data_IF_846234561038
#
_entry.id   IF_846234561038
#
_cell.length_a   1.000
_cell.length_b   1.000
_cell.length_c   1.000
_cell.angle_alpha   90.00
_cell.angle_beta   90.00
_cell.angle_gamma   90.00
#
_symmetry.space_group_name_H-M   'P 1'
#
loop_
_entity.id
_entity.type
_entity.pdbx_description
1 polymer ?
#
# COMPACT_ATOMS: atom_id res chain seq x y z
N UNK A 1 -31.17 -30.32 61.40
CA UNK A 1 -29.99 -30.06 62.34
C UNK A 1 -28.63 -29.83 61.44
N UNK A 2 -27.89 -28.99 61.23
CA UNK A 2 -27.57 -27.96 61.82
C UNK A 2 -26.62 -27.40 61.29
N UNK A 3 -26.90 -25.78 61.42
CA UNK A 3 -26.05 -24.74 61.85
C UNK A 3 -25.21 -24.18 60.22
N UNK A 4 -25.56 -22.71 59.24
CA UNK A 4 -24.27 -22.10 59.44
C UNK A 4 -23.41 -21.94 59.98
N UNK A 5 -22.24 -20.89 59.98
CA UNK A 5 -21.96 -19.63 59.91
C UNK A 5 -20.88 -19.00 59.19
N UNK A 6 -21.19 -17.87 58.26
CA UNK A 6 -20.47 -16.85 58.29
C UNK A 6 -18.77 -17.23 58.18
N UNK A 7 -18.06 -15.95 57.57
CA UNK A 7 -16.98 -15.02 56.86
C UNK A 7 -17.02 -14.78 55.26
N UNK A 8 -17.29 -13.80 54.82
CA UNK A 8 -16.30 -12.79 55.44
C UNK A 8 -15.32 -12.49 54.51
N UNK A 9 -15.54 -11.41 53.43
CA UNK A 9 -13.91 -10.88 52.38
C UNK A 9 -14.29 -9.96 51.98
N UNK A 10 -13.78 -8.71 52.59
CA UNK A 10 -13.73 -7.34 52.23
C UNK A 10 -12.69 -7.55 51.30
N UNK A 11 -13.14 -6.98 49.98
CA UNK A 11 -11.83 -6.54 48.71
C UNK A 11 -11.47 -5.46 49.42
N UNK A 12 -10.31 -4.68 49.16
CA UNK A 12 -9.69 -3.56 48.98
C UNK A 12 -8.93 -3.53 47.82
N UNK A 13 -8.60 -2.29 47.14
CA UNK A 13 -7.76 -1.63 46.32
C UNK A 13 -8.30 -1.39 45.02
N UNK A 14 -8.98 -0.67 44.67
CA UNK A 14 -8.54 0.69 43.87
C UNK A 14 -7.80 0.77 42.67
N UNK A 15 -7.82 1.26 41.86
CA UNK A 15 -7.23 1.47 40.57
C UNK A 15 -7.34 3.28 40.59
N UNK A 16 -5.87 3.81 40.75
CA UNK A 16 -5.50 5.30 41.16
C UNK A 16 -5.23 5.17 39.20
N UNK A 17 -6.11 6.15 39.02
CA UNK A 17 -5.96 6.69 37.71
C UNK A 17 -5.06 8.05 37.54
N UNK A 18 -3.83 7.96 37.71
CA UNK A 18 -2.96 9.09 37.37
C UNK A 18 -3.04 10.14 36.24
N UNK A 19 -3.75 11.32 36.52
CA UNK A 19 -3.51 12.52 35.33
C UNK A 19 -2.20 12.91 35.74
N UNK A 20 -1.52 13.25 34.70
CA UNK A 20 -0.49 14.54 34.59
C UNK A 20 -0.80 15.43 34.23
N UNK A 21 -0.86 16.74 35.17
CA UNK A 21 -0.99 17.48 34.63
C UNK A 21 0.16 18.35 33.75
N UNK A 22 0.24 19.11 32.80
CA UNK A 22 0.88 19.64 31.75
C UNK A 22 0.58 21.18 32.46
N UNK A 23 1.91 21.47 33.27
CA UNK A 23 1.72 22.88 33.55
C UNK A 23 3.16 23.85 33.10
N UNK A 24 2.89 23.79 31.56
CA UNK A 24 4.65 24.98 31.33
C UNK A 24 4.68 25.75 30.54
N UNK A 25 4.64 26.76 31.91
CA UNK A 25 4.41 28.57 31.83
C UNK A 25 5.35 28.99 30.78
N UNK A 26 6.04 29.34 29.69
CA UNK A 26 6.54 30.38 28.82
C UNK A 26 6.17 31.93 28.86
N UNK A 27 6.94 32.64 29.47
CA UNK A 27 6.46 33.85 30.03
C UNK A 27 7.16 34.97 28.33
N UNK A 28 5.97 35.93 28.31
CA UNK A 28 6.14 36.90 27.88
C UNK A 28 7.02 37.88 27.91
N UNK A 29 7.35 38.38 27.04
CA UNK A 29 8.35 39.79 25.99
C UNK A 29 7.59 40.07 25.12
N UNK A 30 7.38 41.22 25.32
CA UNK A 30 6.31 42.16 24.33
C UNK A 30 7.23 43.12 23.78
N UNK A 31 7.22 43.14 22.16
CA UNK A 31 7.48 44.31 21.60
C UNK A 31 6.45 44.42 20.60
N UNK A 32 6.04 46.02 20.58
CA UNK A 32 4.67 46.41 19.75
C UNK A 32 5.54 47.13 18.27
N UNK A 33 4.84 47.28 17.44
CA UNK A 33 5.05 47.20 15.85
C UNK A 33 5.44 48.09 15.08
N UNK A 34 6.22 47.76 14.05
CA UNK A 34 6.94 48.76 12.82
C UNK A 34 5.80 48.35 11.90
N UNK A 35 5.38 49.71 11.48
CA UNK A 35 4.04 50.22 10.13
C UNK A 35 5.58 50.12 9.15
N UNK A 36 5.23 49.07 7.99
CA UNK A 36 5.67 49.48 6.61
C UNK A 36 4.99 48.24 5.91
N UNK A 37 4.26 48.95 5.12
CA UNK A 37 4.15 49.17 3.86
C UNK A 37 4.61 48.88 2.84
N UNK A 38 3.79 47.42 2.31
CA UNK A 38 4.09 46.42 1.24
C UNK A 38 2.28 46.60 0.48
N UNK A 39 2.08 47.03 -0.70
CA UNK A 39 1.88 46.97 -1.52
C UNK A 39 0.44 45.97 -1.72
N UNK A 40 -0.54 45.36 -1.99
CA UNK A 40 -1.42 44.70 -2.16
C UNK A 40 -1.17 44.64 -3.65
N UNK A 41 -0.63 43.45 -3.91
CA UNK A 41 -0.58 42.66 -5.30
C UNK A 41 -1.91 41.78 -5.66
N UNK A 42 -2.77 41.82 -6.19
CA UNK A 42 -4.32 41.43 -6.08
C UNK A 42 -4.09 39.82 -5.96
N UNK A 43 -5.00 39.29 -5.20
CA UNK A 43 -5.37 38.13 -4.95
C UNK A 43 -5.85 37.86 -6.61
N UNK A 44 -5.25 37.41 -7.31
CA UNK A 44 -5.28 36.37 -8.41
C UNK A 44 -6.18 34.92 -7.80
N UNK A 45 -7.17 35.54 -7.62
CA UNK A 45 -8.07 34.48 -7.43
C UNK A 45 -8.41 33.27 -8.72
N UNK A 46 -7.25 32.43 -8.69
CA UNK A 46 -7.11 31.06 -9.67
C UNK A 46 -8.61 30.75 -9.78
N UNK A 47 -9.73 31.63 -10.95
CA UNK A 47 -10.75 30.83 -11.36
C UNK A 47 -10.27 29.46 -11.86
N UNK A 48 -11.08 28.37 -10.75
CA UNK A 48 -11.09 26.56 -11.07
C UNK A 48 -11.44 26.56 -12.57
N UNK A 49 -10.83 26.09 -13.24
CA UNK A 49 -10.76 25.27 -14.31
C UNK A 49 -12.37 24.31 -14.60
N UNK A 50 -13.28 25.15 -15.16
CA UNK A 50 -15.13 24.50 -15.18
C UNK A 50 -14.81 22.95 -14.97
N UNK A 51 -13.77 21.97 -15.46
CA UNK A 51 -14.04 20.95 -15.72
C UNK A 51 -13.19 20.12 -14.21
N UNK A 52 -12.52 20.58 -13.21
CA UNK A 52 -12.28 20.65 -12.02
C UNK A 52 -13.87 20.98 -10.97
N UNK A 53 -14.96 21.55 -11.66
CA UNK A 53 -15.76 21.53 -10.60
C UNK A 53 -16.55 19.77 -11.05
N UNK A 54 -16.28 19.50 -11.94
CA UNK A 54 -17.01 18.06 -12.65
C UNK A 54 -15.98 17.02 -11.13
N UNK A 55 -15.46 17.02 -11.49
CA UNK A 55 -14.07 16.13 -10.21
C UNK A 55 -14.33 16.19 -9.05
N UNK A 56 -14.50 17.48 -8.24
CA UNK A 56 -15.33 17.61 -7.07
C UNK A 56 -16.37 17.10 -6.62
N UNK A 57 -17.51 17.39 -7.58
CA UNK A 57 -19.10 16.73 -7.63
C UNK A 57 -18.97 15.69 -7.53
N UNK A 58 -17.87 14.84 -8.31
CA UNK A 58 -18.00 13.27 -7.95
C UNK A 58 -17.28 12.63 -6.66
N UNK A 59 -16.08 13.69 -6.53
CA UNK A 59 -15.72 13.27 -5.06
C UNK A 59 -16.42 13.65 -4.19
N UNK A 60 -17.35 14.32 -4.25
CA UNK A 60 -18.67 14.71 -2.90
C UNK A 60 -19.73 14.06 -2.72
N UNK A 61 -20.03 13.33 -4.05
CA UNK A 61 -21.32 12.37 -4.26
C UNK A 61 -20.50 11.26 -3.24
N UNK A 62 -20.86 10.52 -1.91
CA UNK A 62 -20.04 9.24 -1.59
C UNK A 62 -20.30 8.42 -1.87
N UNK A 63 -21.23 8.22 -3.45
CA UNK A 63 -21.75 7.40 -3.94
C UNK A 63 -20.54 6.40 -4.66
N UNK A 64 -19.98 7.59 -4.92
CA UNK A 64 -18.05 6.85 -5.62
C UNK A 64 -17.56 6.00 -5.13
N UNK A 65 -17.86 5.77 -3.63
CA UNK A 65 -16.84 5.11 -2.89
C UNK A 65 -17.25 3.73 -3.15
N UNK A 66 -18.71 3.40 -3.27
CA UNK A 66 -19.21 1.92 -3.88
C UNK A 66 -18.87 1.58 -4.85
N UNK A 67 -18.68 2.46 -6.03
CA UNK A 67 -18.49 1.96 -7.53
C UNK A 67 -17.34 1.02 -7.68
N UNK A 68 -17.40 0.57 -8.39
CA UNK A 68 -16.86 -0.76 -9.32
C UNK A 68 -15.08 -0.03 -9.88
N UNK A 69 -14.16 -0.39 -9.71
CA UNK A 69 -13.25 0.35 -10.38
C UNK A 69 -13.44 0.68 -11.96
N UNK A 70 -14.04 -0.06 -13.02
CA UNK A 70 -14.47 0.27 -14.30
C UNK A 70 -15.19 1.18 -14.39
N UNK A 71 -16.43 1.22 -13.15
CA UNK A 71 -17.52 2.39 -13.36
C UNK A 71 -16.45 3.86 -12.84
N UNK A 72 -15.99 3.68 -11.72
CA UNK A 72 -15.29 4.70 -10.74
C UNK A 72 -14.16 5.29 -11.90
N UNK A 73 -13.44 4.68 -12.70
CA UNK A 73 -12.36 5.19 -13.97
C UNK A 73 -13.26 6.14 -15.05
N UNK A 74 -14.70 5.18 -15.23
CA UNK A 74 -15.48 5.76 -16.79
C UNK A 74 -15.94 7.42 -16.11
N UNK A 75 -16.18 7.55 -14.77
CA UNK A 75 -17.17 8.73 -14.35
C UNK A 75 -15.50 9.58 -14.26
N UNK A 76 -14.67 9.14 -13.64
CA UNK A 76 -13.62 10.52 -13.25
C UNK A 76 -12.94 11.01 -14.69
N UNK A 77 -12.71 9.32 -15.84
CA UNK A 77 -12.38 10.42 -17.03
C UNK A 77 -13.35 11.57 -17.92
N UNK A 78 -14.90 10.98 -17.36
CA UNK A 78 -15.69 12.24 -18.15
C UNK A 78 -16.23 13.50 -17.12
N UNK A 79 -15.60 13.27 -15.93
CA UNK A 79 -15.43 14.47 -14.95
C UNK A 79 -14.58 15.34 -15.51
N UNK A 80 -13.17 14.63 -15.56
CA UNK A 80 -12.20 15.38 -15.92
C UNK A 80 -12.32 15.70 -17.79
N UNK A 81 -13.16 15.64 -18.60
CA UNK A 81 -12.90 15.90 -19.75
C UNK A 81 -12.07 15.20 -20.64
N UNK A 82 -11.61 14.37 -19.83
CA UNK A 82 -10.83 13.06 -21.02
C UNK A 82 -11.47 12.10 -21.83
N UNK A 83 -11.03 11.98 -22.87
CA UNK A 83 -11.73 11.23 -23.70
C UNK A 83 -11.93 9.51 -23.50
N UNK A 84 -10.87 8.96 -23.25
CA UNK A 84 -10.58 7.75 -22.66
C UNK A 84 -9.13 7.35 -21.88
N UNK A 85 -9.71 5.85 -21.09
CA UNK A 85 -8.85 5.99 -20.22
C UNK A 85 -8.94 4.30 -19.88
N UNK A 86 -7.84 3.53 -19.59
CA UNK A 86 -7.56 2.21 -19.34
C UNK A 86 -6.84 1.73 -18.47
N UNK A 87 -7.19 0.82 -16.99
CA UNK A 87 -6.30 0.94 -16.22
C UNK A 87 -5.89 -0.33 -16.38
N UNK A 88 -4.03 -0.59 -16.26
CA UNK A 88 -3.56 -1.93 -16.76
C UNK A 88 -2.78 -2.01 -15.04
N UNK A 89 -3.44 -3.29 -14.31
CA UNK A 89 -2.33 -3.91 -13.39
C UNK A 89 -1.52 -4.79 -13.36
N UNK A 90 -0.55 -4.55 -13.09
CA UNK A 90 0.75 -5.92 -13.13
C UNK A 90 0.36 -7.46 -12.00
N UNK A 91 0.69 -8.49 -13.47
CA UNK A 91 0.69 -9.71 -12.94
C UNK A 91 1.24 -9.81 -11.89
N UNK A 92 0.87 -11.13 -11.22
CA UNK A 92 1.64 -11.33 -9.85
C UNK A 92 3.07 -11.61 -9.57
N UNK A 93 3.69 -11.74 -11.45
CA UNK A 93 5.26 -11.85 -11.63
C UNK A 93 5.56 -10.69 -12.16
N UNK A 94 5.11 -9.72 -12.05
CA UNK A 94 5.62 -8.69 -13.15
C UNK A 94 6.03 -9.03 -13.88
N UNK A 95 5.53 -9.71 -15.03
CA UNK A 95 5.40 -9.61 -16.65
C UNK A 95 4.21 -9.27 -17.27
N UNK A 96 3.56 -9.45 -16.47
CA UNK A 96 2.35 -8.95 -17.70
C UNK A 96 1.06 -7.55 -16.88
N UNK A 97 1.08 -6.85 -17.56
CA UNK A 97 0.05 -5.26 -17.54
C UNK A 97 -1.19 -5.73 -18.09
N UNK A 98 -2.00 -6.13 -16.91
CA UNK A 98 -3.59 -6.90 -16.87
C UNK A 98 -4.49 -5.76 -16.84
N UNK A 99 -5.15 -5.51 -18.33
CA UNK A 99 -6.61 -4.55 -17.92
C UNK A 99 -7.59 -5.04 -17.55
N UNK A 100 -7.91 -3.42 -16.56
CA UNK A 100 -9.31 -3.78 -15.77
C UNK A 100 -10.53 -3.46 -16.29
N UNK A 101 -10.60 -3.65 -17.53
CA UNK A 101 -11.90 -3.93 -18.56
C UNK A 101 -11.52 -5.34 -19.26
N UNK A 102 -12.45 -5.50 -20.00
CA UNK A 102 -13.03 -6.73 -20.58
C UNK A 102 -12.43 -6.82 -22.15
N UNK A 103 -12.21 -5.51 -22.37
CA UNK A 103 -12.05 -5.19 -23.98
C UNK A 103 -10.73 -4.64 -24.85
N UNK A 104 -9.76 -4.54 -23.99
CA UNK A 104 -8.19 -4.92 -23.92
C UNK A 104 -7.35 -5.68 -23.71
N UNK A 105 -6.31 -5.63 -24.29
CA UNK A 105 -5.69 -7.54 -24.65
C UNK A 105 -4.54 -6.86 -23.10
N UNK A 106 -3.82 -8.08 -22.88
CA UNK A 106 -2.91 -7.38 -21.80
C UNK A 106 -1.53 -7.48 -22.49
N UNK A 107 -0.91 -6.63 -21.84
CA UNK A 107 0.70 -5.89 -22.53
C UNK A 107 1.65 -6.57 -21.89
N UNK A 108 2.56 -7.00 -21.89
CA UNK A 108 3.98 -7.41 -21.66
C UNK A 108 4.30 -5.70 -21.13
N UNK A 109 4.84 -6.18 -19.63
CA UNK A 109 6.08 -5.34 -18.77
C UNK A 109 7.34 -5.44 -19.63
N UNK A 110 8.35 -6.37 -20.22
CA UNK A 110 9.21 -5.84 -21.17
C UNK A 110 9.02 -5.82 -22.50
N UNK A 111 9.79 -5.25 -22.98
CA UNK A 111 9.46 -4.66 -24.87
C UNK A 111 8.71 -3.87 -25.21
N UNK A 112 7.53 -3.16 -23.99
CA UNK A 112 6.75 -2.29 -24.32
C UNK A 112 6.77 -0.79 -23.77
N UNK A 113 5.72 0.23 -24.18
CA UNK A 113 5.85 1.56 -23.89
C UNK A 113 5.13 1.25 -22.33
N UNK A 114 3.88 0.27 -22.48
CA UNK A 114 3.56 0.37 -20.92
C UNK A 114 4.35 0.13 -19.95
N UNK A 115 5.03 -0.74 -19.90
CA UNK A 115 5.77 -1.66 -19.58
C UNK A 115 7.37 -0.50 -19.04
N UNK A 116 7.74 0.09 -19.96
CA UNK A 116 8.38 1.09 -19.89
C UNK A 116 8.22 2.22 -18.59
N UNK A 117 6.80 2.89 -18.86
CA UNK A 117 6.19 3.63 -18.06
C UNK A 117 6.59 2.89 -16.54
N UNK A 118 5.77 1.54 -16.55
CA UNK A 118 5.46 1.34 -15.59
C UNK A 118 6.70 0.65 -14.73
N UNK A 119 7.81 0.34 -14.99
CA UNK A 119 9.68 0.44 -15.06
C UNK A 119 10.00 1.40 -14.10
N UNK A 120 10.38 2.42 -14.96
CA UNK A 120 10.57 3.75 -15.31
C UNK A 120 10.02 4.46 -14.35
N UNK A 121 8.99 4.72 -13.48
CA UNK A 121 7.66 5.06 -12.97
C UNK A 121 7.15 6.21 -13.52
N UNK A 122 8.13 6.46 -14.72
CA UNK A 122 7.53 7.87 -15.93
C UNK A 122 6.59 7.96 -17.10
N UNK A 123 6.25 9.26 -17.15
CA UNK A 123 4.89 9.05 -18.38
C UNK A 123 5.66 9.05 -19.68
N UNK A 124 5.08 8.13 -20.21
CA UNK A 124 5.41 7.75 -21.95
C UNK A 124 4.41 7.77 -22.29
N UNK A 125 4.59 8.55 -24.01
CA UNK A 125 4.00 9.02 -24.73
C UNK A 125 4.21 8.22 -26.10
N UNK A 126 3.10 8.07 -27.21
CA UNK A 126 3.26 7.29 -28.24
C UNK A 126 1.80 6.92 -28.99
N UNK A 127 2.11 7.34 -29.98
CA UNK A 127 1.21 7.10 -31.63
C UNK A 127 0.12 5.88 -31.16
N UNK A 128 -1.22 6.74 -31.10
CA UNK A 128 -2.07 4.66 -31.22
C UNK A 128 -2.06 4.18 -32.28
N UNK A 129 -1.78 2.93 -32.23
CA UNK A 129 -1.40 2.33 -33.38
C UNK A 129 -2.42 1.82 -34.53
N UNK A 130 -3.86 2.28 -34.33
CA UNK A 130 -5.12 1.91 -34.56
C UNK A 130 -5.81 2.98 -34.29
N UNK A 131 -5.83 3.91 -35.43
CA UNK A 131 -7.18 5.30 -35.91
C UNK A 131 -6.52 6.34 -35.30
N UNK A 132 -5.19 7.18 -35.40
CA UNK A 132 -4.86 8.81 -35.68
C UNK A 132 -4.84 9.12 -34.25
N UNK A 133 -4.56 8.68 -32.92
CA UNK A 133 -4.60 9.38 -31.57
C UNK A 133 -3.23 8.87 -30.66
N UNK A 134 -3.45 9.61 -29.88
CA UNK A 134 -1.85 9.28 -29.12
C UNK A 134 -2.00 8.82 -27.35
N UNK A 135 -1.30 7.98 -27.19
CA UNK A 135 -1.58 7.20 -25.78
C UNK A 135 -0.45 7.62 -24.94
N UNK A 136 -0.83 8.32 -23.48
CA UNK A 136 -0.21 8.94 -22.50
C UNK A 136 -0.32 7.52 -21.42
N UNK A 137 0.60 6.69 -21.22
CA UNK A 137 1.17 5.75 -20.20
C UNK A 137 1.58 6.69 -18.93
N UNK A 138 0.58 6.41 -17.92
CA UNK A 138 0.97 7.24 -16.51
C UNK A 138 1.04 5.71 -15.58
N UNK A 139 1.77 5.58 -14.76
CA UNK A 139 2.36 4.97 -13.69
C UNK A 139 1.54 5.42 -12.58
N UNK A 140 0.47 3.57 -12.11
CA UNK A 140 -0.08 3.57 -10.89
C UNK A 140 0.87 3.38 -9.75
N UNK A 141 0.91 4.57 -8.79
CA UNK A 141 1.82 4.39 -7.74
C UNK A 141 1.04 4.36 -6.54
N UNK A 142 1.25 3.35 -5.40
CA UNK A 142 0.79 3.37 -3.96
C UNK A 142 2.28 3.84 -3.20
N UNK A 143 2.32 5.01 -2.96
CA UNK A 143 4.06 5.52 -2.10
C UNK A 143 4.72 4.77 -3.29
N UNK A 144 6.02 3.88 -2.79
CA UNK A 144 6.83 3.15 -3.27
C UNK A 144 6.40 2.16 -4.01
N UNK A 145 4.96 1.33 -3.91
CA UNK A 145 4.43 0.16 -4.77
C UNK A 145 4.12 0.50 -5.96
N UNK A 146 4.78 -0.07 -6.91
CA UNK A 146 4.02 -0.12 -8.72
C UNK A 146 2.86 -1.05 -8.72
N UNK A 147 2.00 -0.40 -9.03
CA UNK A 147 0.44 -1.18 -9.12
C UNK A 147 0.01 -1.45 -10.33
N UNK A 148 0.98 -1.17 -11.74
CA UNK A 148 0.41 -0.65 -13.06
C UNK A 148 0.40 0.23 -13.55
N UNK A 149 -0.22 0.63 -14.99
CA UNK A 149 -0.17 1.57 -15.43
C UNK A 149 -1.50 2.53 -16.01
N UNK A 150 -1.79 3.20 -16.00
CA UNK A 150 -3.02 4.39 -16.92
C UNK A 150 -3.10 4.40 -18.30
N UNK A 151 -3.21 3.73 -18.98
CA UNK A 151 -3.39 4.31 -20.47
C UNK A 151 -4.21 5.34 -20.74
N UNK A 152 -4.05 6.81 -20.70
CA UNK A 152 -4.83 7.97 -21.48
C UNK A 152 -4.48 8.02 -23.33
N UNK A 153 -6.12 7.63 -24.04
CA UNK A 153 -6.06 7.82 -25.37
C UNK A 153 -6.77 9.00 -25.47
N UNK A 154 -5.73 10.12 -26.23
CA UNK A 154 -6.85 11.53 -27.01
C UNK A 154 -6.56 11.25 -28.46
N UNK A 155 -7.07 12.40 -28.78
CA UNK A 155 -6.44 12.61 -30.63
C UNK A 155 -5.29 13.72 -30.83
N UNK A 156 -5.10 14.63 -29.46
CA UNK A 156 -3.83 15.09 -29.60
C UNK A 156 -3.72 15.62 -27.64
N UNK A 157 -2.44 15.23 -27.03
CA UNK A 157 -2.30 15.71 -25.93
C UNK A 157 -2.09 17.28 -25.72
N UNK A 158 -2.30 17.98 -24.21
CA UNK A 158 -2.21 19.05 -23.98
C UNK A 158 -1.73 19.41 -22.57
N UNK A 159 -1.21 20.37 -22.54
CA UNK A 159 -0.48 20.34 -21.11
C UNK A 159 -1.96 19.96 -19.91
N UNK A 160 -2.90 20.27 -20.39
CA UNK A 160 -4.08 20.31 -18.97
C UNK A 160 -4.56 18.80 -19.11
N UNK A 161 -4.56 17.76 -20.33
CA UNK A 161 -4.82 16.85 -20.24
C UNK A 161 -4.03 15.90 -19.62
N UNK A 162 -2.44 15.89 -19.44
CA UNK A 162 -1.43 15.48 -18.94
C UNK A 162 -1.49 15.61 -17.41
N UNK A 163 -1.75 17.06 -17.07
CA UNK A 163 -2.01 17.42 -15.64
C UNK A 163 -3.22 16.85 -15.32
N UNK A 164 -4.46 16.03 -15.74
CA UNK A 164 -5.52 15.29 -15.51
C UNK A 164 -5.25 14.25 -15.23
N UNK A 165 -4.29 13.71 -16.31
CA UNK A 165 -4.13 12.51 -16.42
C UNK A 165 -3.38 11.71 -15.15
N UNK A 166 -2.02 12.51 -15.07
CA UNK A 166 -1.67 12.25 -13.72
C UNK A 166 -2.25 12.65 -12.20
N UNK A 167 -3.16 13.51 -12.16
CA UNK A 167 -4.51 13.32 -10.82
C UNK A 167 -4.96 12.01 -11.04
N UNK A 168 -5.84 12.07 -12.20
CA UNK A 168 -6.76 10.60 -12.38
C UNK A 168 -5.27 9.42 -11.60
N UNK A 169 -4.16 9.48 -12.41
CA UNK A 169 -3.71 8.09 -11.98
C UNK A 169 -3.65 8.01 -10.35
N UNK A 170 -3.11 9.23 -9.75
CA UNK A 170 -3.27 9.55 -8.03
C UNK A 170 -4.24 8.68 -7.99
N UNK A 171 -5.31 9.48 -8.12
CA UNK A 171 -6.77 8.92 -7.52
C UNK A 171 -7.13 7.53 -7.89
N UNK A 172 -6.60 6.86 -8.54
CA UNK A 172 -7.15 5.44 -9.47
C UNK A 172 -6.15 4.70 -8.39
N UNK A 173 -4.66 4.92 -8.49
CA UNK A 173 -4.29 4.19 -7.29
C UNK A 173 -4.22 4.23 -5.59
N UNK A 174 -5.35 5.30 -5.42
CA UNK A 174 -5.58 4.98 -4.09
C UNK A 174 -7.03 3.99 -4.20
N UNK A 175 -7.73 4.40 -5.00
CA UNK A 175 -9.30 3.49 -4.62
C UNK A 175 -8.67 2.34 -5.12
N UNK A 176 -7.53 1.81 -6.09
CA UNK A 176 -7.01 0.33 -6.61
C UNK A 176 -6.42 -0.42 -5.11
N UNK A 177 -6.26 0.26 -4.37
CA UNK A 177 -5.79 -0.09 -2.35
C UNK A 177 -6.77 -0.09 -2.28
N UNK A 178 -7.49 1.15 -1.78
CA UNK A 178 -8.50 0.27 -0.90
C UNK A 178 -9.22 -0.58 -1.40
N UNK A 179 -9.74 -1.02 -2.27
CA UNK A 179 -10.91 -1.61 -3.01
C UNK A 179 -10.23 -3.44 -3.40
N UNK A 180 -8.65 -3.06 -3.31
CA UNK A 180 -8.14 -4.63 -3.26
C UNK A 180 -8.19 -5.28 -2.54
N UNK A 181 -8.50 -5.04 -1.42
CA UNK A 181 -8.46 -5.86 0.15
C UNK A 181 -9.50 -6.57 -0.01
N UNK A 182 -10.76 -6.31 -0.46
CA UNK A 182 -11.95 -7.10 -0.01
C UNK A 182 -12.55 -7.30 -1.20
N UNK A 183 -12.03 -6.48 -2.55
CA UNK A 183 -12.74 -7.53 -4.03
C UNK A 183 -11.54 -8.15 -5.22
N UNK A 184 -12.21 -9.56 -5.08
CA UNK A 184 -11.46 -10.54 -5.42
C UNK A 184 -11.19 -10.27 -6.71
N UNK A 185 -12.18 -9.48 -7.69
CA UNK A 185 -11.58 -8.91 -8.97
C UNK A 185 -10.55 -8.98 -9.39
N UNK A 186 -9.48 -8.24 -8.52
CA UNK A 186 -8.07 -7.57 -8.60
C UNK A 186 -7.35 -8.82 -8.65
N UNK A 187 -7.63 -9.46 -7.92
CA UNK A 187 -6.76 -10.82 -7.50
C UNK A 187 -6.85 -12.15 -9.00
N UNK A 188 -8.19 -12.08 -9.15
CA UNK A 188 -8.36 -13.21 -10.14
C UNK A 188 -7.90 -12.40 -11.44
N UNK A 189 -8.37 -10.83 -11.46
CA UNK A 189 -7.48 -10.70 -13.17
C UNK A 189 -6.07 -10.64 -13.09
N UNK A 190 -5.51 -10.82 -12.27
CA UNK A 190 -3.92 -10.00 -12.28
C UNK A 190 -3.21 -11.37 -11.84
N UNK A 191 -4.02 -12.49 -11.97
CA UNK A 191 -3.37 -13.97 -12.53
C UNK A 191 -3.14 -14.65 -13.49
N UNK A 192 -2.12 -15.20 -14.07
CA UNK A 192 -1.72 -15.84 -14.91
C UNK A 192 -2.11 -17.49 -14.91
N UNK A 193 -2.37 -18.16 -13.86
CA UNK A 193 -2.22 -19.03 -12.86
C UNK A 193 -2.79 -19.45 -11.90
N UNK A 194 -3.64 -20.98 -11.75
CA UNK A 194 -3.98 -21.16 -10.46
C UNK A 194 -3.22 -21.50 -9.26
N UNK A 195 -3.37 -20.73 -8.17
CA UNK A 195 -2.77 -20.74 -6.88
C UNK A 195 -3.23 -22.20 -6.20
N UNK A 196 -1.79 -22.38 -5.75
CA UNK A 196 -1.85 -23.22 -4.66
C UNK A 196 -2.14 -23.21 -3.16
N UNK A 197 -2.81 -23.94 -2.29
CA UNK A 197 -3.59 -23.43 -1.30
C UNK A 197 -2.37 -23.14 -0.43
N UNK A 198 -1.34 -23.43 -0.34
CA UNK A 198 0.20 -23.17 0.70
C UNK A 198 0.48 -21.50 0.45
N UNK A 199 0.44 -21.15 -1.13
CA UNK A 199 0.83 -19.90 -1.28
C UNK A 199 -0.21 -19.17 -0.94
N UNK A 200 -1.93 -19.46 -1.40
CA UNK A 200 -2.82 -18.44 -1.16
C UNK A 200 -2.93 -18.29 0.47
N UNK A 201 -2.77 -19.08 1.57
CA UNK A 201 -2.58 -18.96 2.81
C UNK A 201 -1.21 -17.96 3.38
N UNK A 202 -0.44 -18.78 2.53
CA UNK A 202 1.21 -17.33 3.14
C UNK A 202 0.97 -16.16 2.33
N UNK A 203 0.33 -15.80 1.15
CA UNK A 203 -0.10 -14.58 0.67
C UNK A 203 -0.68 -13.62 1.54
N UNK A 204 -1.67 -14.65 1.81
CA UNK A 204 -2.58 -13.17 3.06
C UNK A 204 -2.10 -12.80 4.24
N UNK A 205 -0.80 -12.79 4.05
CA UNK A 205 0.11 -12.82 5.54
C UNK A 205 1.10 -11.98 5.00
N UNK A 206 1.54 -11.57 3.70
CA UNK A 206 2.97 -11.19 2.95
C UNK A 206 2.20 -9.82 2.96
N UNK A 207 3.18 -8.67 3.35
CA UNK A 207 3.36 -7.24 3.58
C UNK A 207 3.22 -6.65 1.92
N UNK A 208 2.78 -5.77 1.16
CA UNK A 208 3.22 -4.97 0.07
C UNK A 208 4.19 -5.60 -0.73
N UNK A 209 4.71 -6.10 -1.58
CA UNK A 209 5.88 -5.98 -1.91
C UNK A 209 7.05 -4.97 -2.07
N UNK A 210 6.72 -3.71 -2.02
CA UNK A 210 7.29 -2.33 -1.78
C UNK A 210 7.38 -1.54 -1.30
N UNK A 211 8.05 -1.46 -0.06
CA UNK A 211 7.32 -0.60 1.02
C UNK A 211 9.00 0.99 0.75
N UNK A 212 9.09 2.45 1.04
CA UNK A 212 9.29 3.02 0.73
C UNK A 212 9.03 4.32 1.12
N UNK A 213 10.52 5.05 1.48
CA UNK A 213 9.95 6.71 1.33
C UNK A 213 11.38 7.50 0.45
N UNK A 214 11.47 9.01 1.22
CA UNK A 214 12.56 9.68 0.47
C UNK A 214 13.95 8.98 0.36
N UNK A 215 13.87 7.92 1.60
CA UNK A 215 15.65 8.04 2.10
C UNK A 215 15.67 6.21 1.58
N UNK A 216 15.09 5.46 1.48
CA UNK A 216 14.79 3.91 1.40
C UNK A 216 13.79 3.46 0.70
N UNK A 217 13.90 2.25 -0.32
CA UNK A 217 12.83 2.04 -0.86
C UNK A 217 13.42 -0.29 -0.39
N UNK A 218 12.66 -0.86 0.16
CA UNK A 218 13.07 -1.90 0.04
C UNK A 218 11.58 -2.69 -1.10
N UNK A 219 12.08 -3.65 -1.70
CA UNK A 219 11.43 -4.79 -2.82
C UNK A 219 11.75 -6.19 -2.58
N UNK A 220 10.69 -7.10 -2.07
CA UNK A 220 11.03 -8.41 -1.73
C UNK A 220 9.77 -8.91 -2.94
N UNK A 221 10.17 -9.84 -3.55
CA UNK A 221 9.68 -11.06 -4.27
C UNK A 221 10.12 -12.50 -4.04
N UNK A 222 8.69 -13.21 -4.44
CA UNK A 222 9.04 -14.84 -4.29
C UNK A 222 8.48 -15.66 -5.20
N UNK A 223 9.62 -16.19 -5.86
CA UNK A 223 9.39 -16.81 -6.93
C UNK A 223 9.29 -18.57 -6.90
N UNK A 224 8.39 -19.74 -7.60
CA UNK A 224 7.26 -19.58 -7.94
C UNK A 224 6.29 -18.68 -7.16
N UNK A 225 6.24 -17.99 -7.73
CA UNK A 225 4.91 -17.08 -7.19
C UNK A 225 2.95 -17.67 -6.66
N UNK A 226 2.79 -18.71 -7.30
CA UNK A 226 1.91 -19.92 -7.27
C UNK A 226 1.99 -21.06 -6.66
N UNK A 227 3.29 -21.45 -5.96
CA UNK A 227 3.66 -22.87 -5.78
C UNK A 227 4.41 -22.75 -3.97
N UNK A 228 4.64 -21.40 -3.58
CA UNK A 228 5.43 -21.26 -2.69
C UNK A 228 4.30 -21.49 -1.14
N UNK A 229 5.53 -22.40 -0.43
CA UNK A 229 4.47 -22.75 1.02
C UNK A 229 4.75 -22.76 1.84
N UNK A 230 6.39 -22.30 1.79
CA UNK A 230 7.35 -22.24 3.39
C UNK A 230 8.56 -20.79 2.78
N UNK A 231 8.78 -19.80 2.16
CA UNK A 231 9.54 -18.44 2.00
C UNK A 231 8.59 -17.75 2.25
N UNK A 232 8.77 -17.12 2.96
CA UNK A 232 8.24 -15.51 3.08
C UNK A 232 9.58 -14.11 3.15
N UNK A 233 8.85 -12.76 3.39
CA UNK A 233 9.36 -11.57 3.44
C UNK A 233 8.63 -11.44 4.54
N UNK A 234 9.26 -10.43 5.86
CA UNK A 234 8.75 -8.65 5.96
C UNK A 234 9.31 -8.13 5.97
N UNK A 235 8.99 -6.81 5.58
CA UNK A 235 9.63 -5.68 6.08
C UNK A 235 8.66 -4.61 6.48
N UNK A 236 9.07 -3.28 7.42
CA UNK A 236 8.56 -2.80 7.36
C UNK A 236 9.17 -1.21 7.88
N UNK A 237 8.83 0.15 7.83
CA UNK A 237 9.32 1.05 7.82
C UNK A 237 8.65 1.84 9.16
N UNK A 238 9.42 2.50 10.31
CA UNK A 238 9.80 3.02 11.06
C UNK A 238 9.55 4.51 10.84
N UNK A 239 9.72 5.22 12.10
CA UNK A 239 10.02 6.87 11.53
C UNK A 239 11.71 6.88 11.06
N UNK A 240 12.66 5.84 12.47
CA UNK A 240 13.76 5.74 12.02
C UNK A 240 14.69 4.58 11.64
N UNK A 241 13.68 3.69 11.12
CA UNK A 241 14.76 2.53 10.77
C UNK A 241 13.48 1.35 9.80
N UNK A 242 14.17 0.57 8.97
CA UNK A 242 13.32 -0.36 7.86
C UNK A 242 14.35 -2.04 8.62
N UNK A 243 13.27 -2.38 9.18
CA UNK A 243 13.41 -3.86 9.53
C UNK A 243 12.67 -4.44 8.14
N UNK A 244 13.83 -5.70 8.22
CA UNK A 244 13.72 -6.44 7.07
C UNK A 244 13.68 -8.08 7.57
N UNK A 245 12.94 -8.90 7.21
CA UNK A 245 13.01 -10.33 7.43
C UNK A 245 12.87 -10.94 6.34
N UNK A 246 13.83 -12.73 6.15
CA UNK A 246 13.72 -13.10 5.14
C UNK A 246 14.03 -14.62 5.86
N UNK A 247 12.79 -15.51 5.52
CA UNK A 247 12.00 -16.43 6.32
C UNK A 247 12.29 -17.83 5.04
N UNK A 248 12.89 -19.26 5.16
CA UNK A 248 12.82 -20.16 5.19
C UNK A 248 12.45 -21.23 6.07
N UNK A 249 10.91 -21.85 5.66
CA UNK A 249 10.64 -22.49 7.22
C UNK A 249 10.50 -23.86 6.46
N UNK A 250 11.20 -25.22 7.22
CA UNK A 250 11.46 -26.07 6.66
C UNK A 250 9.98 -27.08 5.96
N UNK A 251 10.08 -27.73 4.59
CA UNK A 251 9.29 -28.33 4.19
C UNK A 251 8.78 -27.61 3.12
N UNK A 252 7.83 -27.62 2.40
CA UNK A 252 7.19 -26.72 0.94
C UNK A 252 5.58 -27.57 1.02
N UNK A 253 5.10 -27.79 2.18
CA UNK A 253 3.72 -28.49 2.74
C UNK A 253 2.83 -27.47 2.92
N UNK A 254 1.57 -27.59 3.58
CA UNK A 254 0.82 -26.89 4.35
C UNK A 254 1.19 -26.32 5.68
N UNK A 255 2.16 -27.21 6.37
CA UNK A 255 3.08 -27.18 7.65
C UNK A 255 4.22 -26.35 7.50
N UNK A 256 4.37 -26.52 6.60
CA UNK A 256 5.37 -25.31 6.31
C UNK A 256 5.25 -23.73 6.09
N UNK A 257 3.60 -23.39 5.84
CA UNK A 257 3.29 -22.55 5.63
C UNK A 257 2.51 -22.02 6.93
N UNK A 258 2.47 -22.80 7.57
CA UNK A 258 2.06 -22.58 9.26
C UNK A 258 3.36 -22.29 10.20
N UNK A 259 4.46 -22.80 10.25
CA UNK A 259 5.59 -22.41 10.30
C UNK A 259 6.25 -20.88 9.75
N UNK A 260 5.65 -21.02 9.36
CA UNK A 260 6.18 -19.33 8.10
C UNK A 260 5.86 -18.41 8.95
N UNK A 261 3.87 -18.35 8.99
CA UNK A 261 2.99 -18.17 9.61
C UNK A 261 3.20 -17.62 10.93
N UNK A 262 3.29 -18.44 11.77
CA UNK A 262 3.95 -18.41 13.31
C UNK A 262 5.44 -17.61 13.10
N UNK A 263 6.27 -17.64 12.49
CA UNK A 263 7.35 -17.32 12.48
C UNK A 263 7.46 -15.60 12.01
N UNK A 264 6.28 -15.01 11.52
CA UNK A 264 5.86 -14.10 10.75
C UNK A 264 5.33 -12.78 12.19
N UNK A 265 4.73 -13.77 12.25
CA UNK A 265 3.76 -13.06 13.53
C UNK A 265 4.26 -12.97 15.00
N UNK A 266 5.52 -13.65 15.28
CA UNK A 266 6.24 -13.40 16.39
C UNK A 266 7.60 -12.18 15.93
N UNK A 267 7.91 -12.08 14.53
CA UNK A 267 8.69 -11.50 14.07
C UNK A 267 8.29 -9.46 14.43
N UNK A 268 6.60 -9.45 13.84
CA UNK A 268 5.73 -8.58 14.18
C UNK A 268 5.18 -8.30 15.33
N UNK A 269 5.21 -9.42 16.23
CA UNK A 269 5.18 -8.80 17.69
C UNK A 269 6.06 -8.24 18.55
N UNK A 270 7.14 -9.36 18.37
CA UNK A 270 8.51 -8.64 18.95
C UNK A 270 8.71 -7.66 18.57
N UNK A 271 8.66 -7.05 17.25
CA UNK A 271 9.05 -5.64 16.61
C UNK A 271 7.91 -4.71 17.22
N UNK A 272 6.88 -4.74 17.31
CA UNK A 272 5.72 -3.75 17.81
C UNK A 272 5.91 -3.45 19.46
N UNK A 273 6.34 -4.36 20.28
CA UNK A 273 6.63 -4.86 21.62
C UNK A 273 8.09 -3.53 21.58
N UNK A 274 8.85 -3.45 20.61
CA UNK A 274 9.99 -2.73 21.32
C UNK A 274 11.18 -3.47 21.02
N UNK A 275 11.26 -4.76 21.07
CA UNK A 275 12.23 -5.86 21.31
C UNK A 275 13.61 -5.23 20.35
N UNK A 276 14.79 -5.73 20.84
CA UNK A 276 15.57 -5.28 19.95
C UNK A 276 16.21 -6.54 19.28
N UNK A 277 16.88 -6.73 18.17
CA UNK A 277 17.14 -8.09 17.21
C UNK A 277 17.65 -9.18 17.84
N UNK A 278 18.09 -9.40 18.74
CA UNK A 278 18.48 -10.58 19.37
C UNK A 278 17.07 -10.96 20.31
N UNK A 279 16.50 -10.35 20.95
CA UNK A 279 15.11 -10.90 21.49
C UNK A 279 14.18 -10.91 20.62
N UNK A 280 13.57 -10.49 19.12
CA UNK A 280 13.13 -10.50 18.41
C UNK A 280 12.98 -12.33 17.73
N UNK A 281 14.47 -12.41 17.51
CA UNK A 281 14.80 -13.77 17.06
C UNK A 281 14.74 -14.85 18.56
N UNK A 282 14.61 -14.87 19.67
CA UNK A 282 14.52 -15.62 20.93
C UNK A 282 13.30 -15.78 20.70
N UNK A 283 12.31 -14.50 20.65
CA UNK A 283 10.98 -14.44 20.62
C UNK A 283 10.20 -15.75 19.55
N UNK A 284 10.91 -15.33 18.03
CA UNK A 284 10.40 -17.00 16.84
C UNK A 284 10.75 -18.06 17.51
N UNK A 285 11.93 -18.20 18.24
CA UNK A 285 12.73 -19.59 18.09
C UNK A 285 11.45 -20.22 19.81
N UNK A 286 11.30 -18.98 20.27
CA UNK A 286 10.12 -19.70 21.56
C UNK A 286 9.07 -19.95 21.32
N UNK A 287 8.66 -18.93 20.36
CA UNK A 287 7.09 -19.26 19.44
C UNK A 287 7.31 -20.63 18.34
N UNK A 288 8.40 -21.13 17.69
CA UNK A 288 8.29 -22.33 17.18
C UNK A 288 8.31 -23.44 17.80
N UNK A 289 9.39 -23.60 18.72
CA UNK A 289 9.53 -24.52 19.85
C UNK A 289 8.18 -24.94 20.97
N UNK A 290 7.20 -23.65 21.18
CA UNK A 290 6.18 -23.99 22.24
C UNK A 290 4.96 -24.52 21.38
N UNK A 291 4.71 -24.16 19.52
CA UNK A 291 3.55 -24.27 19.02
C UNK A 291 3.99 -25.37 17.88
N UNK A 292 5.16 -25.69 17.85
CA UNK A 292 5.34 -26.40 16.24
C UNK A 292 6.85 -26.93 16.70
N UNK A 293 6.97 -27.65 17.50
CA UNK A 293 8.37 -28.56 18.30
C UNK A 293 9.49 -28.89 17.24
N UNK A 294 8.77 -30.06 16.52
CA UNK A 294 9.30 -30.40 15.14
C UNK A 294 9.50 -29.73 13.78
N UNK A 295 9.30 -28.35 14.05
CA UNK A 295 9.36 -27.50 12.74
C UNK A 295 10.39 -26.39 13.06
N UNK A 296 11.14 -26.02 12.21
CA UNK A 296 12.39 -24.74 11.99
C UNK A 296 12.38 -23.87 10.91
N UNK A 297 13.00 -22.89 11.23
CA UNK A 297 12.92 -21.59 10.33
C UNK A 297 14.20 -21.03 9.88
N UNK A 298 15.03 -20.90 9.18
CA UNK A 298 15.91 -20.53 8.86
C UNK A 298 15.55 -18.85 8.67
N UNK A 299 15.92 -18.16 8.91
CA UNK A 299 15.96 -16.57 8.54
C UNK A 299 16.90 -15.58 8.63
N UNK A 300 17.15 -14.59 7.52
CA UNK A 300 17.96 -13.30 7.66
C UNK A 300 17.41 -12.29 8.26
N UNK A 301 17.25 -11.81 9.37
CA UNK A 301 16.52 -10.61 9.77
C UNK A 301 17.72 -9.45 10.20
N UNK A 302 17.39 -8.12 9.56
CA UNK A 302 18.06 -6.90 9.39
C UNK A 302 17.53 -5.83 9.97
N UNK A 303 18.24 -4.89 10.51
CA UNK A 303 17.54 -3.32 11.17
C UNK A 303 18.49 -2.67 10.31
N UNK A 304 18.25 -1.60 9.80
CA UNK A 304 18.57 -0.54 8.70
C UNK A 304 18.31 0.56 9.86
N UNK A 305 19.35 1.52 10.26
CA UNK A 305 19.11 2.72 10.40
C UNK A 305 19.24 3.43 9.60
N UNK A 306 18.26 4.29 9.11
CA UNK A 306 17.75 5.82 8.42
C UNK A 306 18.30 7.18 8.95
N UNK A 307 19.14 6.95 9.94
CA UNK A 307 19.46 8.56 10.80
C UNK A 307 21.04 8.45 10.74
N UNK A 308 21.64 7.39 10.23
CA UNK A 308 22.91 7.32 10.65
C UNK A 308 23.84 6.74 9.10
#
# INVERSE_FOLDING_TARGET
>A
MTRAPSGGTEAPHGWATRRAGWDGRCQTAGQRPRRSGLSTRGDEVSTSDPDDAGLRSFLADPAHLTLDLRTATARCVKALGLRHAVVYLVDLQQRHLVPQTAVAPSVPVDGSPAGWAYRTQSLRVEESGTGGGITAWFPLLDGAERLGVLALCETALTASSLTRGRALASLLAMVITSKRLYEDSFVRRTRTERMELPAEMLRALLPPRTIGNGNVVSTAVLEPAYEIGGDAFDHALTETTLHVAVLDAMGHDLASGLTTTVSLAACRNARRTGADLPELVRGVDEALSSWLPDKFCTSVIAQLDLVT
#
